data_IF_604448726331
#
_entry.id   IF_604448726331
#
_cell.length_a   1.000
_cell.length_b   1.000
_cell.length_c   1.000
_cell.angle_alpha   90.00
_cell.angle_beta   90.00
_cell.angle_gamma   90.00
#
_symmetry.space_group_name_H-M   'P 1'
#
loop_
_entity.id
_entity.type
_entity.pdbx_description
1 polymer ?
#
# COMPACT_ATOMS: atom_id res chain seq x y z
N UNK A 1 14.68 -4.80 15.46
CA UNK A 1 14.55 -3.34 15.33
C UNK A 1 14.32 -2.80 14.46
N UNK A 2 14.67 -3.25 12.64
CA UNK A 2 14.13 -3.11 11.22
C UNK A 2 12.81 -3.06 11.37
N UNK A 3 12.47 -4.44 11.98
CA UNK A 3 10.79 -5.43 11.22
C UNK A 3 10.22 -4.51 11.88
N UNK A 4 9.88 -3.46 13.67
CA UNK A 4 9.23 -2.84 14.07
C UNK A 4 8.48 -1.58 13.50
N UNK A 5 10.13 -0.80 12.85
CA UNK A 5 9.72 0.42 12.16
C UNK A 5 9.14 0.41 10.56
N UNK A 6 8.74 -0.86 10.13
CA UNK A 6 8.27 -0.80 8.88
C UNK A 6 7.04 -0.81 8.81
N UNK A 7 6.40 -1.05 10.00
CA UNK A 7 5.03 -2.01 10.11
C UNK A 7 3.93 -0.85 11.11
N UNK A 8 4.56 -0.16 12.28
CA UNK A 8 3.99 0.21 12.92
C UNK A 8 3.62 1.84 12.90
N UNK A 9 4.41 2.65 12.55
CA UNK A 9 4.34 4.15 12.18
C UNK A 9 3.36 4.16 11.05
N UNK A 10 2.84 3.48 9.96
CA UNK A 10 2.11 3.79 8.90
C UNK A 10 0.82 3.92 9.66
N UNK A 11 0.15 2.71 10.20
CA UNK A 11 -0.85 2.61 11.13
C UNK A 11 -1.09 3.82 11.67
N UNK A 12 0.01 3.86 12.76
CA UNK A 12 0.23 5.00 13.73
C UNK A 12 -0.10 6.21 13.36
N UNK A 13 0.89 6.89 12.03
CA UNK A 13 0.47 8.15 11.12
C UNK A 13 -1.00 8.44 10.31
N UNK A 14 -1.46 6.72 10.32
CA UNK A 14 -2.76 7.05 9.26
C UNK A 14 -4.02 7.09 10.45
N UNK A 15 -3.79 6.48 11.75
CA UNK A 15 -4.76 6.52 12.68
C UNK A 15 -4.50 8.16 13.20
N UNK A 16 -3.80 8.51 13.73
CA UNK A 16 -3.55 10.16 13.39
C UNK A 16 -4.10 11.39 13.01
N UNK A 17 -4.08 11.05 11.51
CA UNK A 17 -4.67 11.48 10.66
C UNK A 17 -5.76 11.62 10.53
N UNK A 18 -6.45 10.30 10.65
CA UNK A 18 -7.99 10.43 10.40
C UNK A 18 -8.58 10.95 11.57
N UNK A 19 -7.60 10.55 12.78
CA UNK A 19 -8.56 11.63 13.99
C UNK A 19 -8.06 13.06 13.91
N UNK A 20 -6.91 13.62 14.04
CA UNK A 20 -6.97 14.68 13.02
C UNK A 20 -8.11 15.64 12.17
N UNK A 21 -8.14 14.92 11.08
CA UNK A 21 -9.37 15.04 10.09
C UNK A 21 -10.70 15.60 10.76
N UNK A 22 -11.19 14.77 11.42
CA UNK A 22 -12.49 14.21 12.00
C UNK A 22 -12.89 14.84 12.81
N UNK A 23 -11.50 15.69 13.92
CA UNK A 23 -12.17 16.40 15.09
C UNK A 23 -11.52 17.44 15.21
N UNK A 24 -10.19 17.63 14.53
CA UNK A 24 -9.57 19.42 14.37
C UNK A 24 -10.35 20.04 13.18
N UNK A 25 -9.83 19.31 11.97
CA UNK A 25 -9.87 19.88 10.66
C UNK A 25 -11.36 19.83 9.98
N UNK A 26 -12.32 19.29 10.89
CA UNK A 26 -13.66 19.56 10.24
C UNK A 26 -14.51 20.59 10.02
N UNK A 27 -14.00 22.56 10.56
CA UNK A 27 -14.54 22.77 9.50
C UNK A 27 -14.02 23.72 8.38
N UNK A 28 -12.49 23.28 8.05
CA UNK A 28 -11.77 23.46 6.69
C UNK A 28 -11.70 21.95 6.09
N UNK A 29 -13.00 20.81 6.36
CA UNK A 29 -12.42 19.75 5.65
C UNK A 29 -12.41 19.88 3.96
N UNK A 30 -13.42 21.26 3.64
CA UNK A 30 -13.69 21.36 2.12
C UNK A 30 -12.16 21.04 0.91
N UNK A 31 -11.79 22.09 1.80
CA UNK A 31 -10.20 22.56 1.32
C UNK A 31 -9.44 22.09 1.43
N UNK A 32 -9.34 21.33 2.81
CA UNK A 32 -8.50 20.51 2.93
C UNK A 32 -8.49 18.79 2.26
N UNK A 33 -9.76 18.60 1.97
CA UNK A 33 -10.12 17.65 1.10
C UNK A 33 -9.60 17.39 -0.12
N UNK A 34 -9.65 18.76 -1.08
CA UNK A 34 -8.74 18.73 -2.44
C UNK A 34 -7.66 18.77 -2.20
N UNK A 35 -6.70 19.39 -1.12
CA UNK A 35 -5.55 19.28 -1.02
C UNK A 35 -5.04 18.28 -0.92
N UNK A 36 -5.53 16.81 0.07
CA UNK A 36 -5.31 15.81 0.79
C UNK A 36 -5.38 15.10 -0.46
N UNK A 37 -6.78 14.91 -1.61
CA UNK A 37 -6.91 14.02 -2.59
C UNK A 37 -5.71 14.11 -3.61
N UNK A 38 -5.45 15.21 -4.08
CA UNK A 38 -4.52 15.73 -4.62
C UNK A 38 -2.70 15.33 -4.46
N UNK A 39 -2.45 15.06 -2.49
CA UNK A 39 -1.61 14.39 -2.62
C UNK A 39 -1.25 13.07 -2.68
N UNK A 40 -2.54 12.42 -2.78
CA UNK A 40 -3.08 10.70 -2.89
C UNK A 40 -3.01 10.70 -4.37
N UNK A 41 -3.22 11.46 -4.94
CA UNK A 41 -3.26 10.60 -6.81
C UNK A 41 -1.68 11.32 -6.70
N UNK A 42 -1.05 11.88 -6.45
CA UNK A 42 0.59 12.41 -6.65
C UNK A 42 1.58 11.33 -6.21
N UNK A 43 0.79 10.90 -4.93
CA UNK A 43 1.49 9.54 -4.36
C UNK A 43 1.94 8.41 -4.97
N UNK A 44 0.10 8.32 -5.95
CA UNK A 44 -0.15 7.17 -6.53
C UNK A 44 0.74 6.89 -8.21
N UNK A 45 0.57 7.91 -8.64
CA UNK A 45 1.53 8.20 -9.41
C UNK A 45 2.94 7.98 -9.66
N UNK A 46 3.71 9.19 -8.69
CA UNK A 46 4.89 8.36 -8.06
C UNK A 46 5.31 7.11 -7.79
N UNK A 47 4.58 6.92 -7.23
CA UNK A 47 4.79 4.89 -6.44
C UNK A 47 4.85 4.37 -8.25
N UNK A 48 3.69 4.34 -8.99
CA UNK A 48 3.70 3.32 -10.05
C UNK A 48 4.88 3.69 -11.10
N UNK A 49 5.20 5.33 -10.89
CA UNK A 49 6.33 5.48 -12.28
C UNK A 49 7.68 4.65 -11.36
N UNK A 50 8.06 5.58 -9.75
CA UNK A 50 9.26 4.86 -9.47
C UNK A 50 9.26 3.15 -9.39
N UNK A 51 8.38 2.80 -8.98
CA UNK A 51 8.27 1.06 -8.81
C UNK A 51 8.74 0.90 -10.23
N UNK A 52 8.46 0.98 -11.31
CA UNK A 52 8.72 0.43 -13.07
C UNK A 52 10.51 0.96 -12.87
N UNK A 53 11.04 1.64 -12.29
CA UNK A 53 12.28 2.28 -12.90
C UNK A 53 12.97 1.21 -12.26
N UNK A 54 12.78 0.93 -10.69
CA UNK A 54 13.72 0.48 -9.65
C UNK A 54 14.35 -0.79 -9.88
N UNK A 55 15.55 -0.90 -9.77
CA UNK A 55 15.97 -2.39 -9.72
C UNK A 55 16.74 -2.82 -8.48
N UNK A 56 16.24 -1.91 -7.28
CA UNK A 56 16.80 -2.28 -6.19
C UNK A 56 15.62 -2.41 -5.29
N UNK A 57 15.70 -3.86 -4.79
CA UNK A 57 14.13 -4.37 -3.85
C UNK A 57 13.88 -3.56 -2.93
N UNK A 58 14.63 -3.33 -2.13
CA UNK A 58 14.25 -2.48 -0.98
C UNK A 58 13.52 -0.85 -1.40
N UNK A 59 14.13 0.24 -2.40
CA UNK A 59 13.61 0.81 -3.47
C UNK A 59 12.49 1.30 -3.93
N UNK A 60 11.93 -0.31 -4.67
CA UNK A 60 10.68 -0.95 -5.06
C UNK A 60 9.82 -1.06 -4.29
N UNK A 61 10.35 -1.53 -3.45
CA UNK A 61 9.02 -1.59 -1.72
C UNK A 61 9.03 -0.62 -1.45
N UNK A 62 9.05 0.28 -1.34
CA UNK A 62 9.38 1.97 -1.00
C UNK A 62 8.52 2.31 -1.79
N UNK A 63 8.65 1.93 -3.56
CA UNK A 63 7.58 3.19 -4.02
C UNK A 63 5.94 2.26 -3.96
N UNK A 64 6.49 0.53 -3.91
CA UNK A 64 5.36 -0.08 -3.82
C UNK A 64 4.17 0.44 -2.60
N UNK A 65 4.87 0.47 -1.42
CA UNK A 65 4.22 1.15 -0.29
C UNK A 65 3.85 2.29 -0.30
N UNK A 66 4.69 3.34 -0.86
CA UNK A 66 4.01 4.98 -1.63
C UNK A 66 3.12 4.87 -2.20
N UNK A 67 2.40 3.80 -3.06
CA UNK A 67 1.20 3.28 -4.11
C UNK A 67 0.06 3.27 -3.46
N UNK A 68 0.96 2.11 -2.64
CA UNK A 68 -0.43 1.83 -1.58
C UNK A 68 -1.52 2.72 -0.84
N UNK A 69 -0.29 3.57 -0.05
CA UNK A 69 -0.58 4.19 0.94
C UNK A 69 -1.41 5.43 -0.12
N UNK A 70 -0.96 5.83 -1.15
CA UNK A 70 -1.81 6.84 -1.52
C UNK A 70 -3.10 6.33 -1.90
N UNK A 71 -3.51 5.03 -2.69
CA UNK A 71 -4.86 4.54 -2.34
C UNK A 71 -5.71 4.37 -1.16
N UNK A 72 -4.77 4.18 0.13
CA UNK A 72 -5.52 4.41 0.77
C UNK A 72 -5.83 6.13 1.87
N UNK A 73 -5.13 7.21 1.26
CA UNK A 73 -5.40 8.27 1.77
C UNK A 73 -6.29 8.92 0.43
N UNK A 74 -6.34 8.42 -0.16
CA UNK A 74 -7.46 8.81 -1.49
C UNK A 74 -8.91 8.19 -0.54
N UNK A 75 -9.22 7.26 0.21
CA UNK A 75 -10.15 6.71 0.68
C UNK A 75 -10.80 7.42 2.07
N UNK A 76 -9.57 7.63 3.05
CA UNK A 76 -10.11 8.23 3.81
C UNK A 76 -9.74 10.06 3.68
N UNK A 77 -9.84 10.52 2.81
CA UNK A 77 -9.91 11.90 2.68
C UNK A 77 -11.54 12.67 2.49
N UNK A 78 -12.07 11.66 2.02
CA UNK A 78 -13.89 11.33 2.13
C UNK A 78 -14.17 11.79 3.82
N UNK A 79 -14.15 11.53 4.43
CA UNK A 79 -14.21 11.23 5.83
C UNK A 79 -15.68 10.53 6.18
N UNK A 80 -16.34 9.93 5.04
CA UNK A 80 -17.37 9.00 4.92
C UNK A 80 -17.49 7.67 5.77
N UNK A 81 -18.00 7.12 6.14
CA UNK A 81 -18.19 5.90 7.27
C UNK A 81 -17.85 4.55 5.96
N UNK A 82 -18.85 4.72 4.67
CA UNK A 82 -18.22 4.11 3.79
C UNK A 82 -16.88 4.09 3.17
N UNK A 83 -16.12 5.02 3.41
CA UNK A 83 -14.26 5.62 2.61
C UNK A 83 -14.00 5.26 3.82
N UNK A 84 -13.77 5.19 5.49
CA UNK A 84 -13.17 4.91 6.00
C UNK A 84 -12.93 3.20 6.56
N UNK A 85 -14.36 2.54 5.77
CA UNK A 85 -14.11 1.33 5.97
C UNK A 85 -13.47 1.32 4.80
N UNK A 86 -13.34 1.36 3.71
CA UNK A 86 -12.82 0.77 2.82
C UNK A 86 -11.51 1.26 2.91
N UNK A 87 -10.65 2.25 3.29
CA UNK A 87 -9.83 2.12 3.75
C UNK A 87 -9.28 1.95 4.55
N UNK A 88 -9.82 1.29 5.44
CA UNK A 88 -8.83 0.01 6.61
C UNK A 88 -9.15 -0.99 6.18
N UNK A 89 -10.40 -1.50 5.11
CA UNK A 89 -10.09 -2.65 4.61
C UNK A 89 -8.93 -2.52 3.46
N UNK A 90 -8.62 -1.91 3.07
CA UNK A 90 -7.19 -1.87 1.96
C UNK A 90 -5.84 -1.64 2.73
N UNK A 91 -6.23 -0.90 3.76
CA UNK A 91 -4.94 -0.76 4.74
C UNK A 91 -4.81 -2.05 5.65
N UNK A 92 -5.42 -3.10 5.60
CA UNK A 92 -5.33 -4.50 6.29
C UNK A 92 -4.59 -5.20 5.26
N UNK A 93 -5.32 -5.23 4.39
CA UNK A 93 -4.80 -6.29 3.33
C UNK A 93 -3.73 -5.95 3.06
N UNK A 94 -3.39 -4.42 2.50
CA UNK A 94 -1.90 -3.98 2.37
C UNK A 94 -0.93 -4.76 3.32
N UNK A 95 -0.96 -4.23 4.78
CA UNK A 95 -0.29 -4.68 5.25
C UNK A 95 -0.18 -5.88 5.85
N UNK A 96 -0.85 -6.74 5.98
CA UNK A 96 -0.57 -8.56 5.79
C UNK A 96 0.13 -8.79 4.66
N UNK A 97 -0.06 -8.39 3.40
CA UNK A 97 0.87 -8.43 1.95
C UNK A 97 2.03 -8.16 2.29
N UNK A 98 2.68 -6.86 2.67
CA UNK A 98 3.36 -6.31 2.98
C UNK A 98 4.43 -7.05 4.19
N UNK A 99 3.67 -7.43 5.43
CA UNK A 99 4.25 -8.50 6.74
C UNK A 99 5.23 -9.98 5.46
N UNK A 100 4.19 -10.24 4.95
CA UNK A 100 4.74 -11.67 4.20
C UNK A 100 6.03 -11.55 3.09
N UNK A 101 5.92 -10.59 1.99
CA UNK A 101 6.95 -10.41 1.39
C UNK A 101 8.09 -10.20 2.41
N UNK A 102 8.01 -9.28 3.59
CA UNK A 102 9.28 -8.56 4.21
C UNK A 102 9.64 -10.07 4.77
N UNK A 103 9.04 -10.83 5.51
CA UNK A 103 9.40 -12.23 6.59
C UNK A 103 10.07 -13.00 5.47
N UNK A 104 9.52 -12.94 3.79
CA UNK A 104 10.49 -14.10 2.84
C UNK A 104 11.82 -13.17 2.67
N UNK A 105 11.85 -12.04 2.70
CA UNK A 105 13.23 -11.48 2.28
C UNK A 105 13.52 -11.48 3.43
N UNK A 106 13.44 -11.76 4.69
CA UNK A 106 14.58 -11.87 5.97
C UNK A 106 14.80 -12.94 6.11
N UNK A 107 14.00 -13.84 5.81
CA UNK A 107 13.99 -15.45 5.72
C UNK A 107 15.11 -15.53 4.75
N UNK A 108 15.40 -15.37 3.53
CA UNK A 108 16.73 -15.71 2.57
C UNK A 108 17.80 -14.38 2.77
N UNK A 109 18.61 -15.46 2.67
CA UNK A 109 20.01 -14.70 2.88
C UNK A 109 21.22 -15.48 1.84
N UNK A 110 21.12 -15.11 0.95
CA UNK A 110 22.49 -15.24 -0.27
C UNK A 110 23.91 -15.76 0.13
N UNK A 111 24.71 -16.69 0.38
CA UNK A 111 26.21 -16.20 0.79
C UNK A 111 26.41 -15.35 1.78
N UNK A 112 25.40 -15.24 2.91
CA UNK A 112 25.51 -14.53 4.27
C UNK A 112 24.83 -12.89 3.94
N UNK A 113 24.85 -12.42 2.66
CA UNK A 113 24.01 -10.97 2.32
C UNK A 113 22.75 -11.17 2.26
N UNK A 114 22.02 -10.10 2.84
CA UNK A 114 20.59 -9.81 2.73
C UNK A 114 20.65 -9.81 0.90
N UNK A 115 19.50 -10.09 -0.17
CA UNK A 115 19.05 -9.42 -1.29
C UNK A 115 19.18 -8.28 -1.57
N UNK A 116 19.51 -7.63 -2.47
CA UNK A 116 19.47 -6.30 -2.71
C UNK A 116 19.22 -5.73 -3.92
N UNK A 117 19.18 -6.93 -5.12
CA UNK A 117 18.70 -6.71 -6.50
C UNK A 117 17.75 -7.34 -7.16
N UNK A 118 17.06 -7.59 -7.69
CA UNK A 118 16.00 -8.07 -8.37
C UNK A 118 16.50 -9.27 -9.05
N UNK A 119 18.01 -9.04 -9.09
CA UNK A 119 18.32 -9.95 -10.22
C UNK A 119 18.99 -11.17 -9.49
N UNK A 120 19.08 -10.62 -7.68
CA UNK A 120 19.44 -12.04 -6.82
C UNK A 120 18.38 -12.77 -6.73
N UNK A 121 17.06 -12.64 -7.15
CA UNK A 121 15.64 -13.38 -7.09
C UNK A 121 16.19 -14.62 -8.03
N UNK A 122 16.58 -14.26 -9.09
CA UNK A 122 16.77 -15.34 -10.52
C UNK A 122 17.59 -17.00 -9.39
N UNK A 123 16.87 -17.63 -9.39
CA UNK A 123 17.17 -19.09 -9.53
C UNK A 123 16.63 -19.47 -8.22
N UNK A 124 15.91 -18.30 -7.35
CA UNK A 124 15.63 -18.65 -5.98
C UNK A 124 13.83 -20.05 -5.76
N UNK A 125 13.56 -20.15 -6.98
CA UNK A 125 12.70 -21.83 -7.40
C UNK A 125 13.72 -22.45 -7.18
N UNK A 126 14.65 -22.62 -7.84
CA UNK A 126 15.60 -23.80 -7.84
C UNK A 126 16.25 -24.14 -6.29
N UNK A 127 16.50 -23.35 -6.01
CA UNK A 127 17.44 -23.82 -4.50
C UNK A 127 16.37 -23.90 -3.54
N UNK A 128 15.17 -22.99 -3.63
CA UNK A 128 13.90 -23.24 -2.34
C UNK A 128 12.58 -22.70 -2.90
N UNK A 129 11.88 -23.78 -3.57
CA UNK A 129 10.88 -23.70 -4.34
C UNK A 129 9.81 -23.43 -3.39
N UNK A 130 9.75 -23.58 -2.42
CA UNK A 130 8.56 -22.96 -1.20
C UNK A 130 8.73 -21.94 -0.67
N UNK A 131 9.53 -21.25 -0.86
CA UNK A 131 10.13 -19.73 -0.05
C UNK A 131 9.77 -18.98 -1.70
N UNK A 132 10.12 -18.93 -2.68
CA UNK A 132 9.92 -18.56 -3.79
C UNK A 132 8.58 -18.54 -4.56
N UNK A 133 7.72 -19.40 -4.24
CA UNK A 133 6.12 -19.71 -4.15
C UNK A 133 5.52 -18.20 -3.24
N UNK A 134 5.94 -18.61 -2.01
CA UNK A 134 5.24 -17.70 -0.90
C UNK A 134 5.47 -16.32 -1.41
N UNK A 135 6.86 -16.28 -1.78
CA UNK A 135 6.87 -14.83 -2.04
C UNK A 135 6.52 -14.30 -3.33
N UNK A 136 5.59 -15.16 -4.62
CA UNK A 136 4.84 -14.74 -5.16
C UNK A 136 3.84 -14.65 -5.04
N UNK A 137 3.54 -15.43 -4.11
CA UNK A 137 1.85 -15.06 -3.85
C UNK A 137 1.62 -13.86 -2.92
N UNK A 138 2.88 -13.41 -2.01
CA UNK A 138 2.42 -12.22 -1.88
C UNK A 138 2.83 -11.14 -2.64
N UNK A 139 3.78 -11.14 -3.62
CA UNK A 139 3.80 -10.37 -4.37
C UNK A 139 2.48 -9.96 -5.01
N UNK A 140 2.09 -10.79 -5.89
CA UNK A 140 0.66 -11.07 -6.60
C UNK A 140 -0.38 -10.24 -5.67
N UNK A 141 -0.53 -10.56 -4.27
CA UNK A 141 -1.36 -9.86 -3.61
C UNK A 141 -0.92 -8.02 -3.22
N UNK A 142 0.24 -8.45 -3.53
CA UNK A 142 0.23 -6.70 -3.56
C UNK A 142 0.36 -5.72 -4.64
N UNK A 143 0.53 -6.61 -5.82
CA UNK A 143 0.13 -6.19 -6.91
C UNK A 143 -1.62 -5.80 -6.94
N UNK A 144 -2.43 -7.28 -6.60
CA UNK A 144 -3.75 -6.95 -6.10
C UNK A 144 -4.56 -7.64 -7.25
N UNK A 145 -4.33 -8.32 -7.78
CA UNK A 145 -4.78 -9.27 -8.81
C UNK A 145 -5.72 -10.81 -8.46
N UNK A 146 -6.54 -10.36 -9.14
CA UNK A 146 -7.50 -11.77 -8.82
C UNK A 146 -6.89 -12.98 -9.09
N UNK A 147 -7.00 -13.96 -8.19
CA UNK A 147 -7.99 -13.80 -7.18
C UNK A 147 -7.48 -13.58 -5.47
N UNK A 148 -6.19 -12.86 -5.58
CA UNK A 148 -5.42 -12.70 -4.07
C UNK A 148 -6.41 -11.54 -3.23
N UNK A 149 -6.18 -11.56 -1.36
CA UNK A 149 -6.75 -10.28 -0.85
C UNK A 149 -6.86 -8.86 -0.95
N UNK A 150 -4.98 -8.76 -1.89
CA UNK A 150 -4.95 -7.50 -2.46
C UNK A 150 -5.81 -6.86 -3.41
N UNK A 151 -6.44 -7.57 -4.25
CA UNK A 151 -7.69 -7.44 -5.04
C UNK A 151 -8.95 -6.77 -4.73
N UNK A 152 -9.91 -7.12 -3.05
CA UNK A 152 -10.42 -7.20 -2.79
C UNK A 152 -10.43 -5.90 -2.53
N UNK A 153 -9.22 -5.56 -1.42
CA UNK A 153 -8.89 -3.60 -0.55
C UNK A 153 -9.35 -2.99 -1.73
N UNK A 154 -8.44 -2.94 -2.74
CA UNK A 154 -8.14 -2.51 -4.10
C UNK A 154 -9.64 -2.25 -4.54
N UNK A 155 -10.09 -3.29 -4.70
CA UNK A 155 -11.75 -3.23 -5.49
C UNK A 155 -12.68 -2.48 -4.51
N UNK A 156 -12.63 -2.36 -3.35
CA UNK A 156 -13.59 -1.77 -2.01
C UNK A 156 -13.04 -0.46 -2.37
N UNK A 157 -11.88 -0.16 -2.10
CA UNK A 157 -11.52 1.22 -2.41
C UNK A 157 -11.61 2.17 -3.68
N UNK A 158 -11.55 1.04 -4.92
CA UNK A 158 -12.26 1.82 -6.27
C UNK A 158 -13.85 2.17 -6.62
N UNK A 159 -13.92 1.16 -5.81
CA UNK A 159 -15.35 0.91 -5.94
C UNK A 159 -16.52 2.28 -5.24
N UNK A 160 -15.50 2.41 -4.37
CA UNK A 160 -16.26 3.57 -3.17
C UNK A 160 -15.77 4.77 -3.80
N UNK A 161 -14.63 4.97 -4.96
CA UNK A 161 -14.18 6.26 -5.29
C UNK A 161 -14.81 6.50 -6.48
N UNK A 162 -15.63 5.27 -7.29
CA UNK A 162 -16.31 5.48 -8.86
C UNK A 162 -17.58 6.17 -8.03
N UNK A 163 -18.30 6.04 -7.22
CA UNK A 163 -19.38 5.90 -6.69
C UNK A 163 -18.98 7.37 -5.89
N UNK A 164 -18.58 7.75 -4.83
CA UNK A 164 -18.62 9.51 -4.27
C UNK A 164 -17.68 10.10 -5.88
N UNK A 165 -17.14 9.67 -6.38
CA UNK A 165 -16.75 10.94 -7.68
C UNK A 165 -17.86 11.11 -8.62
N UNK A 166 -18.84 10.13 -8.37
CA UNK A 166 -19.89 10.23 -9.83
C UNK A 166 -20.76 11.40 -9.02
N UNK A 167 -20.99 11.59 -7.60
CA UNK A 167 -21.48 12.45 -6.60
C UNK A 167 -20.63 13.43 -6.54
N UNK A 168 -19.52 14.11 -6.79
CA UNK A 168 -18.93 15.27 -6.29
C UNK A 168 -19.35 16.14 -7.92
N UNK A 169 -19.75 15.50 -9.30
CA UNK A 169 -18.84 15.76 -10.44
C UNK A 169 -20.91 16.53 -11.07
N UNK A 170 -21.80 15.92 -9.95
CA UNK A 170 -23.24 16.01 -10.51
C UNK A 170 -23.88 17.33 -9.38
N UNK A 171 -23.03 18.06 -8.21
CA UNK A 171 -23.29 18.63 -7.05
C UNK A 171 -22.49 20.28 -7.73
#
# INVERSE_FOLDING_TARGET
CIRDRTFIPPLAYLAVLVNLLSNVFFPLYGQLRLFLTGCAALSVILGAVGANSETNLRKLFAYVALFNLGIVLMCFSELNDNGLLSGFVCLLVWLLAQFGVYTVFYAFKRKGDYLTETADLAGLAEVRPYIAAAMLIFMVSLLGTPPMLGFLGKLSAINYLIIEGSYAFIG
#
